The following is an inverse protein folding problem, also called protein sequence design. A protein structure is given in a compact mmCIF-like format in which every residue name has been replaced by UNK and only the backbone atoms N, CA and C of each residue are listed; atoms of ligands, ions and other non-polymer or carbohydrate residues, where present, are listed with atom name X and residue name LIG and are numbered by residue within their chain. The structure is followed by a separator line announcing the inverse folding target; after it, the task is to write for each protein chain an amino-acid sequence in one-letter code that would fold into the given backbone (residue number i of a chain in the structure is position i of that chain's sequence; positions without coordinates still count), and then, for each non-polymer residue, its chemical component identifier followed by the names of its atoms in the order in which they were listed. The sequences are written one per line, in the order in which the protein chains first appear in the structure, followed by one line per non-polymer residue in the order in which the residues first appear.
data_IF_216992839141
#
_entry.id   IF_216992839141
#
_cell.length_a   1.000
_cell.length_b   1.000
_cell.length_c   1.000
_cell.angle_alpha   90.00
_cell.angle_beta   90.00
_cell.angle_gamma   90.00
#
_symmetry.space_group_name_H-M   'P 1'
#
loop_
_entity.id
_entity.type
_entity.pdbx_description
1 polymer ?
#
# COMPACT_ATOMS: atom_id res chain seq x y z
N UNK A 1 17.95 -43.93 16.66
CA UNK A 1 17.08 -44.07 15.77
C UNK A 1 15.89 -43.44 16.01
N UNK A 2 14.64 -42.52 15.44
CA UNK A 2 13.07 -42.49 15.57
C UNK A 2 13.15 -40.75 15.31
N UNK A 3 13.25 -40.13 14.12
CA UNK A 3 12.83 -38.92 13.44
C UNK A 3 11.18 -38.90 14.23
N UNK A 4 10.75 -38.25 15.47
CA UNK A 4 9.65 -37.78 15.17
C UNK A 4 9.31 -36.12 14.79
N UNK A 5 8.63 -36.59 12.98
CA UNK A 5 8.37 -35.60 12.42
C UNK A 5 6.88 -35.23 12.85
N UNK A 6 7.38 -34.03 13.73
CA UNK A 6 5.81 -33.73 13.86
C UNK A 6 5.40 -32.54 12.71
N UNK A 7 4.81 -32.66 11.87
CA UNK A 7 4.23 -31.76 10.68
C UNK A 7 3.70 -30.43 11.20
N UNK A 8 4.07 -28.84 10.64
CA UNK A 8 3.77 -27.95 10.94
C UNK A 8 2.35 -27.79 9.89
N UNK A 9 1.33 -27.94 11.02
CA UNK A 9 -0.12 -27.40 10.72
C UNK A 9 -0.04 -25.75 10.57
N UNK A 10 0.22 -25.44 9.04
CA UNK A 10 -0.19 -23.98 8.76
C UNK A 10 -1.62 -23.82 8.77
N UNK A 11 -2.16 -22.96 10.09
CA UNK A 11 -3.15 -23.13 10.44
C UNK A 11 -3.57 -21.57 9.07
N UNK A 12 -3.31 -21.71 7.84
CA UNK A 12 -3.59 -20.60 7.47
C UNK A 12 -5.28 -20.18 7.04
N UNK A 13 -5.81 -19.80 8.68
CA UNK A 13 -6.82 -18.68 8.84
C UNK A 13 -6.87 -17.69 7.90
N UNK A 14 -7.14 -17.85 6.46
CA UNK A 14 -7.86 -17.19 5.57
C UNK A 14 -9.34 -17.17 6.15
N UNK A 15 -8.99 -16.25 7.49
CA UNK A 15 -10.39 -15.42 7.77
C UNK A 15 -10.91 -14.27 6.69
N UNK A 16 -11.32 -15.01 5.32
CA UNK A 16 -12.23 -14.03 4.86
C UNK A 16 -13.51 -14.05 5.46
N UNK A 17 -13.03 -12.77 6.67
CA UNK A 17 -14.14 -12.64 7.39
C UNK A 17 -14.34 -11.38 6.32
N UNK A 18 -16.12 -11.70 5.92
CA UNK A 18 -16.64 -10.75 5.42
C UNK A 18 -16.88 -9.49 6.72
N UNK A 19 -16.13 -8.76 6.51
CA UNK A 19 -15.89 -7.03 7.14
C UNK A 19 -16.89 -6.26 6.62
N UNK A 20 -18.17 -5.95 6.83
CA UNK A 20 -18.32 -4.46 6.69
C UNK A 20 -17.17 -3.97 6.84
N UNK A 21 -16.83 -3.72 5.13
CA UNK A 21 -15.88 -2.79 4.93
C UNK A 21 -16.13 -1.23 5.86
N UNK A 22 -14.95 -1.19 7.01
CA UNK A 22 -15.23 -0.23 7.80
C UNK A 22 -15.06 1.04 6.94
N UNK A 23 -15.75 2.13 7.07
CA UNK A 23 -15.64 2.80 6.42
C UNK A 23 -13.82 3.56 5.97
N UNK A 24 -13.52 4.42 4.84
CA UNK A 24 -12.55 4.17 4.21
C UNK A 24 -12.21 5.83 4.98
N UNK A 25 -10.72 5.44 6.33
CA UNK A 25 -10.41 6.81 6.45
C UNK A 25 -9.74 7.73 5.72
N UNK A 26 -9.67 8.78 6.70
CA UNK A 26 -9.17 9.89 5.69
C UNK A 26 -7.56 9.18 5.67
N UNK A 27 -6.72 8.91 6.80
CA UNK A 27 -5.96 8.30 6.80
C UNK A 27 -5.32 7.14 5.64
N UNK A 28 -5.98 5.83 5.05
CA UNK A 28 -6.23 4.96 4.40
C UNK A 28 -5.89 5.71 3.03
N UNK A 29 -6.84 6.39 2.62
CA UNK A 29 -6.98 8.03 1.22
C UNK A 29 -5.43 8.21 1.44
N UNK A 30 -4.80 8.97 2.14
CA UNK A 30 -3.94 9.27 1.90
C UNK A 30 -2.19 8.32 2.17
N UNK A 31 -2.68 7.05 2.93
CA UNK A 31 -1.38 5.91 2.87
C UNK A 31 -1.28 5.31 1.52
N UNK A 32 -2.95 5.69 0.40
CA UNK A 32 -3.37 4.84 -0.92
C UNK A 32 -2.57 5.94 -1.92
N UNK A 33 -2.55 7.06 -1.72
CA UNK A 33 -1.84 7.89 -2.12
C UNK A 33 0.01 8.16 -2.29
N UNK A 34 -0.10 7.98 -1.24
CA UNK A 34 1.54 7.52 -0.99
C UNK A 34 1.98 6.53 -1.75
N UNK A 35 1.37 5.14 -1.56
CA UNK A 35 1.60 3.73 -2.59
C UNK A 35 1.39 4.20 -3.96
N UNK A 36 0.48 5.07 -4.29
CA UNK A 36 0.37 5.56 -5.71
C UNK A 36 2.03 5.92 -6.40
N UNK A 37 2.47 6.94 -5.56
CA UNK A 37 3.56 7.84 -6.00
C UNK A 37 4.56 7.17 -5.49
N UNK A 38 4.85 5.85 -5.22
CA UNK A 38 5.58 5.10 -4.78
C UNK A 38 5.66 4.31 -6.04
N UNK A 39 4.90 3.86 -6.16
CA UNK A 39 4.34 2.96 -7.68
C UNK A 39 4.85 4.01 -8.91
N UNK A 40 4.71 5.55 -8.87
CA UNK A 40 5.00 5.81 -10.12
C UNK A 40 6.36 6.14 -10.05
N UNK A 41 7.19 6.06 -9.04
CA UNK A 41 8.42 6.36 -8.86
C UNK A 41 9.46 5.35 -9.45
N UNK A 42 8.65 4.64 -9.78
CA UNK A 42 9.31 3.22 -10.80
C UNK A 42 10.02 2.56 -10.21
N UNK A 43 10.71 2.25 -8.48
CA UNK A 43 11.54 1.55 -7.91
C UNK A 43 11.04 -0.11 -8.37
N UNK A 44 9.99 -0.44 -8.56
CA UNK A 44 9.92 -1.48 -8.89
C UNK A 44 7.85 -1.38 -9.51
N UNK A 45 8.06 -2.42 -10.27
CA UNK A 45 7.14 -2.63 -11.11
C UNK A 45 5.42 -3.18 -10.69
N UNK A 46 4.63 -2.21 -10.54
CA UNK A 46 3.46 -2.64 -9.75
C UNK A 46 2.22 -2.04 -10.74
N UNK A 47 1.59 -2.88 -10.47
CA UNK A 47 0.02 -2.53 -10.76
C UNK A 47 -0.99 -1.74 -10.40
N UNK A 48 -1.02 -0.63 -10.74
CA UNK A 48 -1.66 1.05 -9.96
C UNK A 48 -3.63 1.11 -10.51
N UNK A 49 -3.63 -0.14 -11.18
CA UNK A 49 -5.06 0.40 -11.88
C UNK A 49 -6.21 0.13 -10.74
N UNK A 50 -6.11 -0.47 -9.61
CA UNK A 50 -6.90 -1.05 -8.07
C UNK A 50 -6.41 0.83 -7.32
N UNK A 51 -5.11 1.12 -7.07
CA UNK A 51 -4.69 2.16 -6.46
C UNK A 51 -5.40 3.56 -6.99
N UNK A 52 -5.19 3.50 -8.54
CA UNK A 52 -6.04 4.67 -9.24
C UNK A 52 -7.33 4.71 -8.86
N UNK A 53 -8.00 3.05 -8.77
CA UNK A 53 -9.16 2.87 -8.55
C UNK A 53 -10.01 3.90 -7.33
N UNK A 54 -9.07 3.46 -6.58
CA UNK A 54 -8.97 3.34 -4.91
C UNK A 54 -9.36 5.34 -4.53
N UNK A 55 -8.15 5.76 -5.16
CA UNK A 55 -7.94 6.79 -4.93
C UNK A 55 -9.08 7.94 -5.48
N UNK A 56 -9.11 7.72 -6.95
CA UNK A 56 -10.51 8.23 -7.74
C UNK A 56 -11.75 8.29 -6.79
N UNK A 57 -12.26 6.82 -6.31
CA UNK A 57 -13.87 6.29 -5.52
C UNK A 57 -13.45 7.63 -4.04
N UNK A 58 -12.75 7.02 -3.52
CA UNK A 58 -12.42 7.89 -1.80
C UNK A 58 -12.41 9.16 -2.08
N UNK A 59 -11.90 9.89 -2.79
CA UNK A 59 -11.54 11.29 -2.99
C UNK A 59 -12.30 12.38 -3.56
N UNK A 60 -13.57 11.57 -3.97
CA UNK A 60 -14.74 12.24 -4.56
C UNK A 60 -15.72 13.18 -3.43
N UNK A 61 -15.93 12.39 -2.28
CA UNK A 61 -16.56 12.83 -1.27
C UNK A 61 -15.47 13.77 0.27
N UNK A 62 -14.28 13.08 0.00
CA UNK A 62 -13.26 14.03 1.09
C UNK A 62 -13.12 15.64 0.80
N UNK A 63 -13.01 16.11 1.62
CA UNK A 63 -12.82 17.61 1.79
C UNK A 63 -11.66 18.27 1.11
N UNK A 64 -11.54 19.49 0.33
CA UNK A 64 -10.75 19.69 0.34
C UNK A 64 -9.24 19.47 0.47
N UNK A 65 -9.10 20.03 1.92
CA UNK A 65 -7.59 19.82 2.92
C UNK A 65 -7.14 18.34 2.60
N UNK A 66 -7.93 16.93 2.78
CA UNK A 66 -8.12 15.96 2.47
C UNK A 66 -6.71 15.33 1.21
N UNK A 67 -7.57 15.72 0.35
CA UNK A 67 -7.46 15.76 -1.07
C UNK A 67 -6.15 16.46 -1.57
N UNK A 68 -5.98 17.26 -1.01
CA UNK A 68 -4.66 18.72 -0.99
C UNK A 68 -3.61 17.93 -0.64
N UNK A 69 -3.95 17.00 0.81
CA UNK A 69 -2.82 16.04 1.41
C UNK A 69 -2.72 14.99 1.20
N UNK A 70 -3.48 13.94 0.32
CA UNK A 70 -3.38 13.19 -0.20
C UNK A 70 -2.23 13.52 -1.61
N UNK A 71 -2.51 14.20 -2.46
CA UNK A 71 -1.81 14.85 -3.35
C UNK A 71 0.05 15.07 -3.09
N UNK A 72 0.12 15.90 -1.85
CA UNK A 72 1.51 16.09 -1.18
C UNK A 72 1.98 15.21 -0.87
N UNK A 73 1.53 13.83 -0.51
CA UNK A 73 1.83 12.71 -0.32
C UNK A 73 2.25 11.72 -1.17
N UNK A 74 1.52 11.66 -2.16
CA UNK A 74 1.58 11.32 -3.96
C UNK A 74 3.30 12.23 -4.28
N UNK A 75 2.91 13.45 -4.46
CA UNK A 75 4.41 14.13 -4.44
C UNK A 75 5.46 13.44 -4.22
N UNK A 76 5.68 14.13 -2.49
CA UNK A 76 6.55 13.86 -1.75
C UNK A 76 7.11 12.15 -1.90
N UNK A 77 5.86 11.19 -1.64
CA UNK A 77 6.26 9.79 -2.53
C UNK A 77 7.53 9.67 -3.53
N UNK A 78 6.96 10.14 -4.57
CA UNK A 78 7.36 9.78 -6.08
C UNK A 78 8.59 10.58 -6.26
N UNK A 79 8.79 11.83 -5.06
CA UNK A 79 10.16 12.56 -4.95
C UNK A 79 11.26 11.74 -4.43
N UNK A 80 10.99 10.90 -3.57
CA UNK A 80 11.19 9.83 -2.02
C UNK A 80 12.18 8.96 -3.14
N UNK A 81 11.55 7.98 -4.44
CA UNK A 81 11.76 7.76 -4.82
C UNK A 81 13.61 8.17 -5.87
N UNK A 82 13.68 9.03 -5.83
CA UNK A 82 15.37 10.04 -6.44
C UNK A 82 16.35 9.68 -5.94
N UNK A 83 15.64 9.58 -4.59
CA UNK A 83 17.11 9.47 -3.69
C UNK A 83 17.74 8.54 -4.10
N UNK A 84 19.72 9.00 -4.13
CA UNK A 84 20.49 7.67 -4.47
C UNK A 84 21.01 6.80 -3.52
N UNK A 85 20.86 7.19 -2.39
CA UNK A 85 20.19 6.36 -0.68
C UNK A 85 20.27 4.85 -1.16
N UNK A 86 20.54 3.20 -1.17
CA UNK A 86 20.43 2.50 -1.57
C UNK A 86 19.67 1.59 -0.36
N UNK A 87 20.08 2.45 1.00
CA UNK A 87 19.11 1.53 1.88
C UNK A 87 17.63 2.30 2.32
N UNK A 88 18.16 3.10 1.39
CA UNK A 88 16.52 4.21 1.31
C UNK A 88 15.48 3.55 0.30
N UNK A 89 16.00 3.11 -0.99
CA UNK A 89 15.54 2.80 -1.80
C UNK A 89 14.87 1.47 -1.18
N UNK A 90 15.93 0.59 -0.57
CA UNK A 90 15.32 -0.99 -0.28
C UNK A 90 14.31 -0.62 0.43
N UNK A 91 14.37 0.47 1.72
CA UNK A 91 12.76 0.61 2.45
C UNK A 91 11.80 0.83 1.39
N UNK A 92 11.85 1.80 0.87
CA UNK A 92 10.35 2.36 -0.04
C UNK A 92 10.49 1.29 -0.93
N UNK A 93 10.62 0.15 -1.19
CA UNK A 93 10.70 -0.96 -2.19
C UNK A 93 9.73 -1.43 -1.01
N UNK A 94 10.01 -1.97 0.07
CA UNK A 94 9.55 -2.76 0.82
C UNK A 94 8.14 -2.66 1.50
N UNK A 95 8.07 -0.70 1.15
CA UNK A 95 6.85 -0.21 1.76
C UNK A 95 6.07 -0.43 0.59
N UNK A 96 6.62 -0.26 -0.57
CA UNK A 96 5.41 -1.12 -1.80
C UNK A 96 4.80 -1.93 -1.89
N UNK A 97 5.83 -2.81 -1.29
CA UNK A 97 5.86 -4.51 -2.18
C UNK A 97 5.05 -5.26 -0.81
N UNK A 98 4.74 -4.28 0.90
CA UNK A 98 4.31 -4.95 1.86
C UNK A 98 2.76 -3.74 1.91
N UNK A 99 2.91 -2.79 3.19
CA UNK A 99 2.05 -2.35 3.32
C UNK A 99 0.96 -1.66 2.35
N UNK A 100 1.84 -1.27 0.71
CA UNK A 100 0.92 -0.67 -0.35
C UNK A 100 -0.02 -1.99 -1.19
N UNK A 101 0.72 -3.07 -0.91
CA UNK A 101 -0.55 -4.36 -1.34
C UNK A 101 -1.82 -4.40 -0.64
N UNK A 102 -2.26 -3.36 0.31
CA UNK A 102 -3.43 -3.73 1.13
C UNK A 102 -4.48 -2.53 -0.06
N UNK A 103 -3.69 -2.02 -1.19
CA UNK A 103 -4.46 -1.20 -2.13
C UNK A 103 -4.43 -1.61 -3.59
N UNK A 104 -4.08 -3.16 -3.83
CA UNK A 104 -3.61 -3.58 -5.02
C UNK A 104 -4.93 -4.30 -5.53
N UNK A 105 -5.93 -4.14 -5.17
CA UNK A 105 -7.42 -5.23 -5.90
C UNK A 105 -7.44 -6.38 -4.46
#
# INVERSE_FOLDING_TARGET
MKLFAIAITSAGLLAAAGSAAAAVSDVDYLKASRCRGLAEGGLTTVDTAAMDAFIKNEGRTRNAFVTERGKSEFDKAKRETKTDNTDRKARLVAELTGPCQAYRG
#
